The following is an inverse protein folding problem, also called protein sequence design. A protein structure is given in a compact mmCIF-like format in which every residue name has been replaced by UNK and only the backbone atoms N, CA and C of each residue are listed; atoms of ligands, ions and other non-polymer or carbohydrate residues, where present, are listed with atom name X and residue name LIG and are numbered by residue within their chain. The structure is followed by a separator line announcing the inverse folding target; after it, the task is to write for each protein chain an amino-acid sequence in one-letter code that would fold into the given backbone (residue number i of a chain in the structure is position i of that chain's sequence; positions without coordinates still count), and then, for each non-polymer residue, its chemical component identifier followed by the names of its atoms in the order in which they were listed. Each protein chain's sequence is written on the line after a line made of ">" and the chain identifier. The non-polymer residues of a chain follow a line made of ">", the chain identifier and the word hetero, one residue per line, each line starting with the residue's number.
data_IF_948163219643
#
_entry.id   IF_948163219643
#
_cell.length_a   1.000
_cell.length_b   1.000
_cell.length_c   1.000
_cell.angle_alpha   90.00
_cell.angle_beta   90.00
_cell.angle_gamma   90.00
#
_symmetry.space_group_name_H-M   'P 1'
#
loop_
_entity.id
_entity.type
_entity.pdbx_description
1 polymer ?
#
# COMPACT_ATOMS: atom_id res chain seq x y z
N UNK A 1 -3.41 15.58 -0.93
CA UNK A 1 -4.21 15.47 0.54
C UNK A 1 -4.03 13.68 0.91
N UNK A 2 -3.39 13.81 1.97
CA UNK A 2 -3.38 12.60 2.73
C UNK A 2 -4.48 11.69 4.01
N UNK A 3 -5.39 10.88 3.86
CA UNK A 3 -5.89 10.28 5.07
C UNK A 3 -4.71 9.26 5.51
N UNK A 4 -5.27 9.20 6.85
CA UNK A 4 -4.62 8.23 7.77
C UNK A 4 -6.01 7.27 7.98
N UNK A 5 -5.57 5.96 8.71
CA UNK A 5 -6.74 4.95 8.50
C UNK A 5 -5.44 3.96 9.64
N UNK A 6 -5.99 3.50 10.57
CA UNK A 6 -5.40 2.10 11.37
C UNK A 6 -6.10 0.80 11.23
N UNK A 7 -5.43 -0.10 10.97
CA UNK A 7 -5.43 -1.30 11.06
C UNK A 7 -5.09 -2.28 11.65
N UNK A 8 -5.78 -3.27 11.79
CA UNK A 8 -5.16 -4.67 12.33
C UNK A 8 -4.79 -5.66 10.71
N UNK A 9 -3.72 -5.86 11.30
CA UNK A 9 -3.12 -7.29 10.01
C UNK A 9 -2.76 -8.32 11.33
N UNK A 10 -2.70 -9.53 10.47
CA UNK A 10 -2.16 -10.68 11.25
C UNK A 10 -0.67 -10.77 11.28
N UNK A 11 -0.07 -10.88 12.55
CA UNK A 11 1.77 -11.18 12.66
C UNK A 11 2.00 -11.70 11.66
N UNK A 12 1.84 -13.05 10.83
CA UNK A 12 2.69 -13.47 9.49
C UNK A 12 2.65 -12.24 8.59
N UNK A 13 1.35 -11.46 8.21
CA UNK A 13 1.57 -10.18 6.97
C UNK A 13 2.27 -9.40 7.60
N UNK A 14 2.24 -9.01 8.95
CA UNK A 14 3.36 -7.65 9.12
C UNK A 14 4.87 -8.47 9.06
N UNK A 15 5.11 -9.42 9.33
CA UNK A 15 6.42 -10.45 9.40
C UNK A 15 6.76 -10.09 7.63
N UNK A 16 5.96 -10.26 6.63
CA UNK A 16 5.92 -10.66 5.17
C UNK A 16 6.19 -8.97 4.99
N UNK A 17 5.49 -7.95 4.96
CA UNK A 17 5.48 -6.33 5.10
C UNK A 17 7.13 -5.87 5.97
N UNK A 18 7.62 -6.48 7.29
CA UNK A 18 8.78 -5.88 7.14
C UNK A 18 10.22 -6.44 6.41
N UNK A 19 10.02 -8.13 5.68
CA UNK A 19 11.15 -8.66 5.05
C UNK A 19 11.32 -7.47 3.68
N UNK A 20 9.93 -6.92 3.41
CA UNK A 20 9.94 -5.91 2.54
C UNK A 20 10.82 -4.57 2.27
N UNK A 21 11.20 -4.28 3.65
CA UNK A 21 11.82 -2.63 3.46
C UNK A 21 13.22 -2.80 3.28
N UNK A 22 13.95 -1.73 2.58
CA UNK A 22 14.69 -1.86 2.14
C UNK A 22 14.62 -2.34 0.69
N UNK A 23 13.55 -3.25 0.21
CA UNK A 23 13.59 -3.45 -1.12
C UNK A 23 12.01 -2.58 -1.95
N UNK A 24 11.27 -2.45 -1.36
CA UNK A 24 10.05 -2.20 -1.74
C UNK A 24 9.57 -0.60 -0.93
N UNK A 25 10.27 -0.23 -0.07
CA UNK A 25 10.18 0.87 0.61
C UNK A 25 10.91 0.92 2.08
N UNK A 26 11.00 1.53 2.51
CA UNK A 26 11.88 2.16 4.37
C UNK A 26 11.10 1.99 5.02
N UNK A 27 9.72 2.83 4.75
CA UNK A 27 8.20 2.32 6.22
C UNK A 27 7.63 1.32 5.86
N UNK A 28 6.68 0.81 6.73
CA UNK A 28 5.75 -0.28 6.64
C UNK A 28 4.87 0.66 5.99
N UNK A 29 4.33 1.71 6.31
CA UNK A 29 3.40 2.41 5.73
C UNK A 29 3.48 3.10 4.21
N UNK A 30 4.19 2.59 3.50
CA UNK A 30 4.90 2.90 2.11
C UNK A 30 4.82 2.18 1.44
N UNK A 31 5.30 0.78 1.80
CA UNK A 31 4.89 -0.88 1.31
C UNK A 31 4.29 -0.76 1.01
N UNK A 32 2.94 -0.94 2.39
CA UNK A 32 1.48 -1.03 2.49
C UNK A 32 0.85 -0.24 0.74
N UNK A 33 1.20 0.89 0.89
CA UNK A 33 0.67 2.20 0.37
C UNK A 33 0.86 1.41 -1.01
N UNK A 34 1.96 1.12 -1.77
CA UNK A 34 2.72 0.67 -2.78
C UNK A 34 1.77 -0.27 -3.33
N UNK A 35 1.54 -1.80 -2.01
CA UNK A 35 0.83 -2.93 -2.57
C UNK A 35 -0.88 -2.39 -2.84
N UNK A 36 -1.55 -1.74 -1.58
CA UNK A 36 -2.73 -1.20 -2.17
C UNK A 36 -3.00 -0.59 -3.42
N UNK A 37 -2.14 0.46 -3.68
CA UNK A 37 -2.31 1.32 -5.17
C UNK A 37 -1.91 -0.01 -6.15
N UNK A 38 -0.83 -0.26 -6.09
CA UNK A 38 -0.75 -1.21 -7.31
C UNK A 38 -2.54 -2.37 -7.62
N UNK A 39 -2.45 -2.89 -6.42
CA UNK A 39 -3.82 -3.80 -6.42
C UNK A 39 -4.91 -3.01 -6.82
N UNK A 40 -5.57 -1.45 -6.57
CA UNK A 40 -6.09 -0.88 -7.01
C UNK A 40 -6.11 -0.45 -8.50
N UNK A 41 -5.19 -0.14 -8.82
CA UNK A 41 -4.63 -0.16 -10.51
C UNK A 41 -5.27 -1.29 -10.82
N UNK A 42 -4.73 -2.44 -10.86
CA UNK A 42 -4.77 -3.62 -11.50
C UNK A 42 -6.18 -3.92 -11.56
N UNK A 43 -6.89 -3.95 -10.58
CA UNK A 43 -8.72 -3.78 -10.12
C UNK A 43 -9.23 -2.97 -11.45
N UNK A 44 -8.81 -1.79 -12.02
CA UNK A 44 -8.96 -0.82 -12.42
C UNK A 44 -9.55 0.20 -11.47
N UNK A 45 -9.63 0.45 -10.15
CA UNK A 45 -10.03 1.22 -9.48
C UNK A 45 -9.98 2.64 -9.28
N UNK A 46 -8.58 2.87 -9.98
CA UNK A 46 -7.88 4.34 -10.03
C UNK A 46 -7.67 4.79 -10.94
N UNK A 47 -8.63 3.85 -12.20
CA UNK A 47 -8.80 4.56 -13.47
C UNK A 47 -10.08 5.80 -13.18
N UNK A 48 -9.17 6.71 -12.98
CA UNK A 48 -10.29 8.25 -12.26
C UNK A 48 -9.26 9.48 -12.01
N UNK A 49 -8.88 9.90 -12.99
CA UNK A 49 -8.51 11.51 -12.91
C UNK A 49 -8.12 11.86 -14.17
N UNK A 50 -8.66 11.46 -15.80
CA UNK A 50 -8.60 12.25 -16.66
C UNK A 50 -9.77 13.24 -16.43
N UNK A 51 -9.58 14.38 -15.30
CA UNK A 51 -10.52 15.53 -15.47
C UNK A 51 -9.55 16.75 -15.72
N UNK A 52 -9.76 17.15 -16.87
CA UNK A 52 -8.83 18.61 -16.97
C UNK A 52 -7.35 18.78 -17.09
#
# INVERSE_FOLDING_TARGET
>A
MMARALVTLPDNLMEIVDSLKGTMGEGRSDIIRAIVTSWMSEKGYLRGDKNE
#
